data_IF_665579139491
#
_entry.id   IF_665579139491
#
_cell.length_a   1.000
_cell.length_b   1.000
_cell.length_c   1.000
_cell.angle_alpha   90.00
_cell.angle_beta   90.00
_cell.angle_gamma   90.00
#
_symmetry.space_group_name_H-M   'P 1'
#
loop_
_entity.id
_entity.type
_entity.pdbx_description
1 polymer ?
#
# COMPACT_ATOMS: atom_id res chain seq x y z
N UNK A 1 6.10 26.05 -7.34
CA UNK A 1 7.49 27.21 -6.82
C UNK A 1 8.95 26.61 -7.53
N UNK A 2 9.29 25.19 -7.11
CA UNK A 2 10.63 25.18 -7.65
C UNK A 2 10.95 25.04 -9.48
N UNK A 3 10.02 24.41 -10.20
CA UNK A 3 9.93 24.74 -11.56
C UNK A 3 9.11 26.23 -12.07
N UNK A 4 9.38 27.35 -10.66
CA UNK A 4 9.40 28.59 -11.79
C UNK A 4 10.12 29.33 -11.81
N UNK A 5 11.35 29.07 -10.09
CA UNK A 5 12.99 29.51 -10.03
C UNK A 5 13.82 28.63 -11.04
N UNK A 6 13.46 27.44 -11.76
CA UNK A 6 14.21 26.81 -12.42
C UNK A 6 15.20 27.70 -13.69
N UNK A 7 14.53 28.14 -14.71
CA UNK A 7 14.60 29.20 -15.53
C UNK A 7 14.79 30.46 -15.45
N UNK A 8 14.90 30.72 -14.33
CA UNK A 8 15.66 32.57 -13.94
C UNK A 8 17.33 32.21 -13.38
N UNK A 9 17.17 30.71 -12.69
CA UNK A 9 18.51 30.41 -12.32
C UNK A 9 19.62 29.72 -13.46
N UNK A 10 18.98 29.06 -14.59
CA UNK A 10 19.94 28.85 -15.76
C UNK A 10 19.78 27.34 -15.83
N UNK A 11 18.75 26.40 -14.83
CA UNK A 11 18.64 25.48 -14.92
C UNK A 11 17.56 24.83 -15.48
N UNK A 12 17.29 23.72 -15.94
CA UNK A 12 15.68 22.86 -16.68
C UNK A 12 14.81 22.74 -15.15
N UNK A 13 13.60 23.06 -16.15
CA UNK A 13 12.27 22.73 -14.92
C UNK A 13 12.77 20.93 -14.45
N UNK A 14 12.17 20.58 -13.22
CA UNK A 14 12.12 19.53 -13.12
C UNK A 14 10.91 18.58 -13.37
N UNK A 15 10.62 17.85 -13.72
CA UNK A 15 9.53 17.20 -14.31
C UNK A 15 9.17 16.26 -13.12
N UNK A 16 7.60 15.95 -13.00
CA UNK A 16 7.28 15.64 -11.99
C UNK A 16 6.46 14.11 -12.50
N UNK A 17 6.27 12.97 -11.92
CA UNK A 17 5.02 11.95 -11.94
C UNK A 17 4.23 11.62 -10.60
N UNK A 18 2.96 12.40 -10.61
CA UNK A 18 1.92 12.15 -9.49
C UNK A 18 1.79 11.21 -9.03
N UNK A 19 1.34 10.20 -8.10
CA UNK A 19 0.42 9.04 -7.18
C UNK A 19 -1.01 9.63 -6.98
N UNK A 20 -1.53 8.61 -6.73
CA UNK A 20 -2.72 8.97 -5.89
C UNK A 20 -2.00 8.92 -4.55
N UNK A 21 -3.16 9.15 -3.40
CA UNK A 21 -2.70 8.68 -1.91
C UNK A 21 -2.84 7.35 -1.28
N UNK A 22 -2.34 6.64 -0.54
CA UNK A 22 -2.75 5.61 -0.28
C UNK A 22 -3.35 5.85 0.99
N UNK A 23 -4.35 5.05 1.42
CA UNK A 23 -5.51 5.43 2.05
C UNK A 23 -4.98 4.87 3.38
N UNK A 24 -5.56 5.83 4.76
CA UNK A 24 -5.33 5.07 5.73
C UNK A 24 -6.56 3.89 6.22
N UNK A 25 -5.89 2.64 6.89
CA UNK A 25 -6.44 1.77 7.37
C UNK A 25 -8.12 2.24 7.76
N UNK A 26 -8.42 3.15 8.71
CA UNK A 26 -9.79 3.14 8.88
C UNK A 26 -10.61 3.95 7.95
N UNK A 27 -10.36 4.65 6.95
CA UNK A 27 -11.20 4.83 5.83
C UNK A 27 -10.03 5.42 4.71
N UNK A 28 -11.20 5.67 3.87
CA UNK A 28 -10.47 6.31 2.18
C UNK A 28 -10.13 7.61 2.10
N UNK A 29 -10.93 8.22 3.09
CA UNK A 29 -10.57 9.81 2.96
C UNK A 29 -9.61 10.10 4.50
N UNK A 30 -8.91 9.44 4.56
CA UNK A 30 -7.72 9.91 5.56
C UNK A 30 -6.41 9.52 4.83
N UNK A 31 -5.21 9.99 5.74
CA UNK A 31 -3.67 9.90 5.12
C UNK A 31 -3.39 9.24 6.06
N UNK A 32 -2.95 8.18 5.94
CA UNK A 32 -1.75 7.52 7.07
C UNK A 32 -1.11 8.27 7.82
N UNK A 33 -0.59 8.23 9.26
CA UNK A 33 0.03 8.92 10.27
C UNK A 33 1.21 8.20 11.05
N UNK A 34 1.99 8.35 11.43
CA UNK A 34 2.27 7.45 12.18
C UNK A 34 2.70 7.79 13.58
N UNK A 35 1.57 9.51 13.69
CA UNK A 35 1.04 9.29 15.07
C UNK A 35 0.13 8.25 16.00
N UNK A 36 -0.64 7.98 14.28
CA UNK A 36 -1.82 6.67 15.10
C UNK A 36 -1.60 5.18 14.79
N UNK A 37 -0.66 4.61 15.64
CA UNK A 37 -0.39 3.35 15.54
C UNK A 37 -1.11 2.46 14.65
N UNK A 38 -2.15 2.50 14.94
CA UNK A 38 -3.28 1.34 14.61
C UNK A 38 -3.79 2.23 12.76
N UNK A 39 -3.59 3.75 12.49
CA UNK A 39 -3.75 3.92 11.08
C UNK A 39 -2.91 3.52 10.05
N UNK A 40 -2.56 2.58 10.10
CA UNK A 40 -0.89 2.28 9.27
C UNK A 40 -0.57 1.08 9.67
N UNK A 41 -0.08 0.16 9.00
CA UNK A 41 0.65 -1.26 8.79
C UNK A 41 2.08 -0.60 8.36
N UNK A 42 2.92 -0.93 9.50
CA UNK A 42 4.50 -0.35 9.80
C UNK A 42 5.16 -1.33 9.07
N UNK A 43 6.22 -1.28 8.12
CA UNK A 43 7.54 -2.32 7.36
C UNK A 43 7.69 -3.12 8.50
N UNK A 44 7.86 -2.58 10.14
CA UNK A 44 8.04 -3.88 10.97
C UNK A 44 6.93 -4.51 11.95
N UNK A 45 5.96 -4.26 11.51
CA UNK A 45 4.89 -5.12 12.20
C UNK A 45 5.38 -6.40 11.81
N UNK A 46 4.87 -7.55 12.78
CA UNK A 46 5.04 -8.71 12.75
C UNK A 46 4.12 -9.29 12.10
N UNK A 47 4.01 -10.73 11.35
CA UNK A 47 2.93 -11.33 10.66
C UNK A 47 1.44 -11.06 11.31
N UNK A 48 1.42 -11.18 12.79
CA UNK A 48 0.74 -11.18 13.90
C UNK A 48 0.12 -9.85 14.03
N UNK A 49 0.81 -8.87 13.76
CA UNK A 49 0.15 -7.37 13.79
C UNK A 49 -0.31 -6.72 12.57
N UNK A 50 -0.10 -7.28 11.48
CA UNK A 50 -0.28 -7.41 9.97
C UNK A 50 -2.02 -7.96 9.82
N UNK A 51 -2.20 -9.06 10.36
CA UNK A 51 -3.58 -10.07 10.08
C UNK A 51 -4.15 -9.03 11.01
N UNK A 52 -4.00 -8.50 12.59
CA UNK A 52 -4.66 -7.79 13.91
C UNK A 52 -5.57 -6.47 13.27
N UNK A 53 -4.01 -6.31 12.81
CA UNK A 53 -4.54 -4.63 11.98
C UNK A 53 -5.78 -4.39 10.55
N UNK A 54 -5.10 -5.41 9.94
CA UNK A 54 -6.34 -5.87 8.80
C UNK A 54 -7.65 -5.95 9.02
N UNK A 55 -7.73 -7.36 10.31
CA UNK A 55 -8.78 -7.44 10.53
C UNK A 55 -9.48 -6.36 11.13
N UNK A 56 -9.26 -5.94 12.18
CA UNK A 56 -9.84 -5.39 13.30
C UNK A 56 -10.00 -3.39 12.80
N UNK A 57 -8.92 -2.75 12.20
CA UNK A 57 -9.08 -2.00 11.80
C UNK A 57 -8.91 -1.45 10.81
N UNK A 58 -9.09 -2.31 9.39
CA UNK A 58 -9.25 -1.90 7.69
C UNK A 58 -10.74 -1.49 7.86
N UNK A 59 -11.03 -0.74 7.31
CA UNK A 59 -12.60 0.13 6.99
C UNK A 59 -12.82 -1.33 6.14
N UNK A 60 -14.17 -1.59 6.01
CA UNK A 60 -14.65 -2.63 5.32
C UNK A 60 -16.30 -1.88 4.29
N UNK A 61 -16.08 -2.11 3.07
CA UNK A 61 -17.40 -1.31 2.66
C UNK A 61 -18.33 -2.18 2.25
N UNK A 62 -18.08 -3.48 2.84
CA UNK A 62 -19.12 -4.97 2.63
C UNK A 62 -20.53 -4.25 3.49
N UNK A 63 -21.54 -5.09 4.15
CA UNK A 63 -22.37 -4.95 4.93
C UNK A 63 -22.42 -5.56 6.03
N UNK A 64 -23.05 -5.17 7.15
CA UNK A 64 -23.04 -5.23 8.68
C UNK A 64 -24.18 -6.88 8.80
N UNK A 65 -24.39 -7.45 8.05
CA UNK A 65 -24.62 -8.73 7.63
C UNK A 65 -24.72 -9.55 6.33
N UNK A 66 -23.93 -11.26 6.73
CA UNK A 66 -24.01 -12.10 5.62
C UNK A 66 -25.11 -11.58 4.63
N UNK A 67 -26.08 -12.03 5.32
CA UNK A 67 -27.67 -11.94 4.35
C UNK A 67 -27.83 -10.58 3.21
N UNK A 68 -27.28 -9.31 3.63
CA UNK A 68 -27.51 -8.20 2.93
C UNK A 68 -26.33 -8.01 2.19
N UNK A 69 -24.47 -8.86 2.93
CA UNK A 69 -23.68 -8.81 1.62
C UNK A 69 -23.95 -9.69 0.56
N UNK A 70 -24.31 -10.66 0.95
CA UNK A 70 -24.67 -11.91 -0.12
C UNK A 70 -25.90 -11.44 -1.22
N UNK A 71 -26.53 -10.54 -0.80
CA UNK A 71 -28.03 -9.77 -1.82
C UNK A 71 -27.44 -8.52 -2.68
N UNK A 72 -26.21 -8.12 -1.71
CA UNK A 72 -25.95 -6.12 -2.43
C UNK A 72 -24.67 -6.16 -2.38
N UNK A 73 -23.81 -7.27 -2.62
CA UNK A 73 -22.32 -7.37 -2.45
C UNK A 73 -21.67 -6.11 -1.52
N UNK A 74 -20.67 -6.01 -1.68
CA UNK A 74 -19.93 -4.96 -1.19
C UNK A 74 -19.05 -3.67 -2.07
N UNK A 75 -18.79 -2.52 -1.66
CA UNK A 75 -18.46 -1.30 -2.43
C UNK A 75 -16.93 -1.45 -2.30
N UNK A 76 -16.30 -1.95 -3.49
CA UNK A 76 -14.52 -1.96 -3.36
C UNK A 76 -14.46 -0.17 -3.75
N UNK A 77 -14.72 0.70 -4.04
CA UNK A 77 -14.25 1.89 -3.89
C UNK A 77 -14.65 2.72 -2.75
N UNK A 78 -14.60 2.32 -1.61
CA UNK A 78 -14.60 2.70 0.12
C UNK A 78 -14.14 1.42 0.87
N UNK A 79 -13.70 0.28 0.68
CA UNK A 79 -13.32 -0.50 1.14
C UNK A 79 -11.86 -0.85 1.15
N UNK A 80 -11.37 -0.39 2.34
CA UNK A 80 -9.38 -0.49 2.36
C UNK A 80 -8.60 -1.34 2.09
N UNK A 81 -9.22 -2.37 2.22
CA UNK A 81 -8.17 -3.55 2.29
C UNK A 81 -8.62 -4.14 0.20
N UNK A 82 -9.52 -3.98 0.06
CA UNK A 82 -9.87 -3.84 -1.63
C UNK A 82 -8.61 -2.81 -2.30
N UNK A 83 -8.44 -1.48 -2.08
CA UNK A 83 -7.93 -0.09 -2.41
C UNK A 83 -6.37 -0.42 -2.13
N UNK A 84 -6.30 -1.64 -0.69
CA UNK A 84 -4.45 -1.97 -0.82
C UNK A 84 -4.06 -3.15 -1.75
N UNK A 85 -5.38 -3.96 -2.14
CA UNK A 85 -4.93 -4.67 -3.32
C UNK A 85 -4.74 -4.35 -4.53
N UNK A 86 -5.19 -2.97 -4.86
CA UNK A 86 -4.54 -2.35 -6.09
C UNK A 86 -3.45 -2.14 -5.97
N UNK A 87 -2.62 -1.97 -4.93
CA UNK A 87 -1.05 -1.44 -5.19
C UNK A 87 -0.26 -2.70 -5.11
N UNK A 88 -0.09 -3.43 -4.16
CA UNK A 88 0.00 -4.49 -3.84
C UNK A 88 0.21 -5.96 -4.38
N UNK A 89 -1.22 -6.35 -5.31
CA UNK A 89 -1.74 -7.42 -6.05
C UNK A 89 -1.09 -7.46 -7.68
N UNK A 90 0.33 -8.02 -8.03
CA UNK A 90 0.63 -7.83 -8.82
C UNK A 90 -0.17 -8.39 -10.11
N UNK A 91 -0.77 -9.78 -9.88
CA UNK A 91 -1.70 -9.97 -10.67
C UNK A 91 -3.41 -9.36 -10.65
N UNK A 92 -3.19 -9.03 -12.37
CA UNK A 92 -4.64 -8.27 -12.57
C UNK A 92 -5.81 -8.87 -12.84
N UNK A 93 -5.79 -10.21 -13.26
CA UNK A 93 -7.07 -10.90 -13.63
C UNK A 93 -7.10 -11.73 -12.04
N UNK A 94 -6.51 -11.72 -11.55
CA UNK A 94 -6.86 -12.04 -9.96
C UNK A 94 -7.00 -11.07 -9.08
N UNK A 95 -6.79 -9.55 -9.37
CA UNK A 95 -7.55 -8.15 -8.61
C UNK A 95 -8.56 -7.86 -9.30
N UNK A 96 -8.88 -8.23 -10.74
CA UNK A 96 -10.21 -8.10 -11.27
C UNK A 96 -11.09 -9.54 -10.32
N UNK A 97 -10.81 -10.28 -10.39
CA UNK A 97 -11.62 -11.67 -10.19
C UNK A 97 -12.51 -11.06 -8.70
N UNK A 98 -11.52 -10.41 -7.71
CA UNK A 98 -11.48 -9.92 -6.38
C UNK A 98 -12.71 -9.54 -6.28
N UNK A 99 -12.81 -8.09 -7.30
CA UNK A 99 -13.53 -7.00 -7.65
C UNK A 99 -15.10 -7.59 -7.43
N UNK A 100 -15.02 -8.73 -8.79
CA UNK A 100 -16.34 -8.65 -9.07
C UNK A 100 -16.64 -9.66 -8.23
N UNK A 101 -16.36 -10.88 -7.42
CA UNK A 101 -16.63 -11.57 -6.53
C UNK A 101 -16.93 -10.44 -5.50
N UNK A 102 -16.09 -9.42 -4.58
CA UNK A 102 -16.77 -9.22 -3.62
C UNK A 102 -17.83 -8.11 -3.86
N UNK A 103 -17.66 -7.23 -5.05
CA UNK A 103 -19.03 -6.75 -5.74
C UNK A 103 -20.25 -7.19 -5.82
N UNK A 104 -20.12 -8.49 -6.31
CA UNK A 104 -21.49 -9.48 -6.70
C UNK A 104 -21.63 -9.94 -4.58
N UNK A 105 -20.96 -9.94 -3.86
CA UNK A 105 -21.46 -10.80 -2.82
C UNK A 105 -21.14 -12.17 -2.51
N UNK A 106 -20.49 -12.88 -3.61
CA UNK A 106 -19.63 -13.56 -3.69
C UNK A 106 -18.53 -14.58 -2.33
N UNK A 107 -17.96 -12.95 -2.32
CA UNK A 107 -17.05 -13.05 -1.41
C UNK A 107 -16.75 -12.58 -0.28
N UNK A 108 -17.17 -12.98 0.79
CA UNK A 108 -17.63 -11.98 2.14
C UNK A 108 -15.93 -11.62 2.31
N UNK A 109 -16.47 -9.85 3.27
CA UNK A 109 -14.92 -9.04 3.89
C UNK A 109 -13.77 -10.17 4.66
N UNK A 110 -14.19 -11.19 5.42
CA UNK A 110 -13.41 -11.60 5.68
C UNK A 110 -12.54 -12.53 5.01
N UNK A 111 -13.22 -12.90 3.84
CA UNK A 111 -12.23 -13.59 2.56
C UNK A 111 -10.86 -12.31 2.05
N UNK A 112 -12.25 -11.24 1.61
CA UNK A 112 -11.26 -9.95 1.00
C UNK A 112 -10.01 -9.87 2.04
N UNK A 113 -9.85 -9.65 3.30
CA UNK A 113 -9.29 -9.25 4.29
C UNK A 113 -8.07 -10.43 4.50
N UNK A 114 -8.23 -11.75 3.93
CA UNK A 114 -7.24 -12.82 4.26
C UNK A 114 -6.88 -12.88 3.00
N UNK A 115 -7.24 -12.26 2.02
CA UNK A 115 -6.58 -12.30 0.56
C UNK A 115 -5.27 -11.12 0.41
N UNK A 116 -5.72 -9.93 1.08
CA UNK A 116 -4.81 -8.53 1.61
C UNK A 116 -3.71 -9.39 2.52
N UNK A 117 -4.04 -9.97 3.53
CA UNK A 117 -3.36 -10.09 4.37
C UNK A 117 -2.19 -11.33 3.59
N UNK A 118 -2.29 -11.80 3.04
CA UNK A 118 -1.51 -13.09 1.92
C UNK A 118 -0.41 -12.38 1.31
N UNK A 119 -0.92 -11.66 0.69
CA UNK A 119 -0.25 -10.13 0.12
C UNK A 119 0.64 -9.50 0.83
N UNK A 120 0.07 -9.00 1.74
CA UNK A 120 1.24 -7.87 2.80
C UNK A 120 2.41 -8.48 3.88
N UNK A 121 2.22 -10.10 4.02
CA UNK A 121 2.76 -10.51 4.83
C UNK A 121 4.18 -11.26 4.22
N UNK A 122 4.28 -11.64 3.01
CA UNK A 122 5.27 -11.62 2.29
C UNK A 122 5.75 -10.65 2.12
N UNK A 123 5.28 -9.66 1.54
CA UNK A 123 5.96 -8.26 1.20
C UNK A 123 6.81 -7.85 2.04
N UNK A 124 6.23 -7.71 3.33
CA UNK A 124 7.02 -6.84 4.61
C UNK A 124 8.15 -7.85 5.28
N UNK A 125 7.80 -9.14 5.67
CA UNK A 125 8.73 -9.87 5.63
C UNK A 125 10.14 -9.98 4.51
N UNK A 126 9.71 -10.19 3.76
CA UNK A 126 11.11 -9.85 2.36
C UNK A 126 11.49 -8.49 2.37
N UNK A 127 10.30 -7.53 2.73
CA UNK A 127 11.20 -6.19 2.85
C UNK A 127 12.33 -6.00 4.63
N UNK A 128 11.78 -7.01 5.20
CA UNK A 128 12.56 -6.81 6.78
C UNK A 128 13.82 -7.87 6.63
N UNK A 129 14.00 -9.05 5.81
CA UNK A 129 14.93 -9.52 5.62
C UNK A 129 15.87 -8.93 5.11
N UNK A 130 15.45 -7.95 4.00
CA UNK A 130 16.74 -7.85 2.78
C UNK A 130 17.24 -6.37 3.77
N UNK A 131 16.26 -5.48 4.78
CA UNK A 131 17.30 -4.37 5.48
C UNK A 131 18.19 -5.21 6.52
N UNK A 132 18.03 -6.26 6.68
CA UNK A 132 18.91 -6.74 8.07
C UNK A 132 19.81 -7.28 7.17
N UNK A 133 20.29 -6.99 5.76
CA UNK A 133 21.60 -7.45 5.01
C UNK A 133 22.18 -6.32 4.71
N UNK A 134 21.79 -4.68 5.16
CA UNK A 134 22.48 -3.96 4.80
C UNK A 134 23.35 -3.78 6.36
N UNK A 135 24.67 -3.30 5.79
CA UNK A 135 25.72 -3.35 6.54
C UNK A 135 25.99 -1.49 6.88
N UNK A 136 26.26 -1.54 7.78
CA UNK A 136 27.05 0.07 7.89
C UNK A 136 27.87 0.39 6.69
N UNK A 137 28.98 -0.52 6.16
CA UNK A 137 29.44 -0.30 5.18
C UNK A 137 28.48 -0.12 3.92
N UNK A 138 27.69 -0.68 3.61
CA UNK A 138 26.62 -0.48 2.30
C UNK A 138 26.40 1.52 2.86
N UNK A 139 25.45 1.33 4.09
CA UNK A 139 24.98 3.02 4.48
C UNK A 139 26.01 3.78 3.73
N UNK A 140 27.39 3.75 4.58
CA UNK A 140 28.41 4.46 4.51
C UNK A 140 28.41 4.78 2.89
N UNK A 141 28.70 3.51 1.77
CA UNK A 141 29.26 3.84 0.04
C UNK A 141 28.19 4.20 -0.15
N UNK A 142 26.62 3.92 0.13
CA UNK A 142 25.53 5.07 -0.55
C UNK A 142 25.90 6.33 -0.15
N UNK A 143 25.75 6.58 0.91
CA UNK A 143 25.88 7.90 1.50
C UNK A 143 27.24 8.99 1.01
N UNK A 144 28.07 8.33 0.66
CA UNK A 144 29.25 8.54 0.08
C UNK A 144 29.11 9.09 -1.48
N UNK A 145 29.64 10.78 -1.40
CA UNK A 145 29.14 11.40 -3.07
C UNK A 145 30.57 10.62 -4.09
N UNK A 146 30.32 9.98 -5.10
CA UNK A 146 30.76 8.95 -5.86
C UNK A 146 29.96 9.39 -6.94
N UNK A 147 30.89 9.04 -8.52
CA UNK A 147 30.54 8.77 -9.52
C UNK A 147 29.95 7.64 -9.41
N UNK A 148 28.39 7.18 -10.11
CA UNK A 148 27.23 6.34 -10.06
C UNK A 148 27.94 5.60 -11.78
N UNK A 149 27.43 4.66 -12.12
CA UNK A 149 27.77 3.45 -13.09
C UNK A 149 26.36 4.03 -14.42
N UNK A 150 26.82 5.41 -14.35
CA UNK A 150 25.74 5.73 -15.54
C UNK A 150 26.38 7.31 -15.99
N UNK A 151 26.89 6.89 -17.44
CA UNK A 151 27.57 8.34 -18.12
C UNK A 151 26.10 8.69 -19.20
N UNK A 152 26.31 10.31 -18.58
CA UNK A 152 25.17 10.76 -19.93
C UNK A 152 25.61 11.23 -21.21
N UNK A 153 25.99 10.49 -22.27
CA UNK A 153 26.16 11.34 -23.70
C UNK A 153 25.70 12.53 -23.80
#
# INVERSE_FOLDING_TARGET
MTRDVAPRIGYPKPALLHSTFFPALQGAQTKMSASDANSSIFLTDSARQIKDKVNKHAFSGGRDTIEEHRQLGGNCDVDVSYMYLTFFLEDDDKLEQIRKDYSSGAMLTGELKKELIEVLQPLIAEHQARRKEVTDEIVREFMTPRKLFYDFQ
#
